data_IF_149876930625
#
_entry.id   IF_149876930625
#
_cell.length_a   1.000
_cell.length_b   1.000
_cell.length_c   1.000
_cell.angle_alpha   90.00
_cell.angle_beta   90.00
_cell.angle_gamma   90.00
#
_symmetry.space_group_name_H-M   'P 1'
#
loop_
_entity.id
_entity.type
_entity.pdbx_description
1 polymer ?
#
# COMPACT_ATOMS: atom_id res chain seq x y z
N UNK A 1 10.11 4.37 -30.95
CA UNK A 1 10.34 3.26 -29.97
C UNK A 1 10.90 3.87 -28.73
N UNK A 2 11.10 4.52 -28.38
CA UNK A 2 11.78 5.68 -26.64
C UNK A 2 10.45 5.54 -26.08
N UNK A 3 9.09 6.11 -26.55
CA UNK A 3 8.24 6.54 -26.03
C UNK A 3 7.38 5.18 -25.38
N UNK A 4 6.79 4.34 -26.27
CA UNK A 4 6.73 3.09 -25.86
C UNK A 4 6.96 2.60 -24.77
N UNK A 5 8.59 2.26 -24.76
CA UNK A 5 9.37 2.06 -23.45
C UNK A 5 9.00 2.67 -21.76
N UNK A 6 8.88 3.97 -22.19
CA UNK A 6 9.00 4.71 -21.00
C UNK A 6 6.89 4.85 -20.42
N UNK A 7 6.26 4.89 -21.75
CA UNK A 7 4.82 4.17 -21.06
C UNK A 7 4.46 3.43 -20.54
N UNK A 8 5.17 2.12 -20.69
CA UNK A 8 5.29 0.31 -20.47
C UNK A 8 5.40 0.69 -19.04
N UNK A 9 6.95 1.19 -18.89
CA UNK A 9 7.63 1.24 -17.29
C UNK A 9 6.83 2.01 -16.09
N UNK A 10 6.23 3.36 -17.20
CA UNK A 10 5.36 4.25 -15.75
C UNK A 10 3.91 3.32 -15.14
N UNK A 11 3.85 2.77 -16.75
CA UNK A 11 2.42 1.46 -16.33
C UNK A 11 2.60 0.84 -14.92
N UNK A 12 4.28 -0.19 -15.39
CA UNK A 12 4.60 -0.88 -14.11
C UNK A 12 4.59 -0.53 -12.89
N UNK A 13 5.55 1.07 -13.04
CA UNK A 13 5.51 1.45 -11.68
C UNK A 13 4.50 1.91 -10.66
N UNK A 14 3.26 2.16 -11.58
CA UNK A 14 1.88 2.72 -10.92
C UNK A 14 1.36 1.10 -10.75
N UNK A 15 1.16 0.03 -11.71
CA UNK A 15 0.82 -1.30 -11.12
C UNK A 15 1.15 -1.70 -9.82
N UNK A 16 2.63 -1.61 -9.58
CA UNK A 16 3.65 -1.99 -8.15
C UNK A 16 3.07 -0.97 -6.99
N UNK A 17 2.62 0.06 -7.10
CA UNK A 17 2.08 1.15 -6.21
C UNK A 17 0.66 0.33 -5.13
N UNK A 18 -0.19 0.51 -7.03
CA UNK A 18 -1.46 -0.11 -6.50
C UNK A 18 -1.62 -1.39 -6.11
N UNK A 19 -0.61 -2.19 -6.30
CA UNK A 19 -0.67 -3.86 -6.28
C UNK A 19 -0.27 -3.88 -4.74
N UNK A 20 0.96 -2.93 -4.25
CA UNK A 20 1.48 -3.13 -2.76
C UNK A 20 0.27 -3.10 -1.66
N UNK A 21 -0.34 -1.65 -2.42
CA UNK A 21 -1.61 -0.88 -1.26
C UNK A 21 -2.40 -1.69 -1.21
N UNK A 22 -3.22 -2.46 -2.34
CA UNK A 22 -4.22 -3.89 -2.24
C UNK A 22 -3.61 -4.64 -1.00
N UNK A 23 -2.62 -5.21 -1.31
CA UNK A 23 -1.60 -6.32 -0.52
C UNK A 23 -1.95 -5.84 1.01
N UNK A 24 -1.69 -4.71 1.03
CA UNK A 24 -1.51 -4.49 2.58
C UNK A 24 -2.79 -3.87 3.04
N UNK A 25 -3.60 -3.59 2.57
CA UNK A 25 -5.63 -3.37 3.10
C UNK A 25 -6.00 -4.81 3.16
N UNK A 26 -5.94 -5.59 2.22
CA UNK A 26 -6.46 -6.73 2.52
C UNK A 26 -5.51 -7.49 3.89
N UNK A 27 -4.16 -7.99 3.27
CA UNK A 27 -4.01 -8.19 4.59
C UNK A 27 -3.70 -7.51 6.31
N UNK A 28 -3.85 -6.76 6.35
CA UNK A 28 -4.09 -5.59 7.50
C UNK A 28 -5.40 -6.10 7.80
N UNK A 29 -6.50 -5.82 6.94
CA UNK A 29 -7.43 -5.95 7.35
C UNK A 29 -8.02 -7.93 7.96
N UNK A 30 -7.16 -8.75 7.45
CA UNK A 30 -7.12 -10.15 7.44
C UNK A 30 -6.64 -10.27 9.11
N UNK A 31 -5.76 -9.76 9.32
CA UNK A 31 -4.90 -9.29 10.68
C UNK A 31 -5.96 -8.65 11.65
N UNK A 32 -6.35 -7.69 11.07
CA UNK A 32 -7.21 -7.32 12.06
C UNK A 32 -8.25 -8.67 12.46
N UNK A 33 -8.66 -8.91 11.23
CA UNK A 33 -10.32 -10.06 11.65
C UNK A 33 -9.52 -11.48 12.37
N UNK A 34 -8.15 -11.69 12.22
CA UNK A 34 -8.21 -13.05 12.85
C UNK A 34 -6.85 -12.95 14.35
N UNK A 35 -5.98 -11.71 14.75
CA UNK A 35 -5.32 -11.65 15.44
C UNK A 35 -5.76 -10.42 16.68
N UNK A 36 -6.71 -9.49 16.53
CA UNK A 36 -7.40 -8.83 17.19
C UNK A 36 -8.28 -9.09 18.44
N UNK A 37 -8.25 -8.96 19.43
CA UNK A 37 -8.88 -9.25 20.78
C UNK A 37 -10.81 -9.95 20.15
N UNK A 38 -10.96 -10.63 20.62
CA UNK A 38 -12.36 -11.30 19.83
C UNK A 38 -13.51 -10.05 21.16
N UNK A 39 -12.92 -9.24 22.36
CA UNK A 39 -13.92 -8.30 23.10
C UNK A 39 -13.98 -6.89 22.08
N UNK A 40 -13.49 -7.00 20.92
CA UNK A 40 -13.60 -5.52 19.88
C UNK A 40 -14.61 -6.02 18.85
N UNK A 41 -15.18 -5.20 18.61
CA UNK A 41 -16.49 -5.22 17.98
C UNK A 41 -15.82 -5.14 16.08
N UNK A 42 -16.87 -6.60 15.10
CA UNK A 42 -16.25 -6.84 14.44
C UNK A 42 -15.93 -5.98 13.72
N UNK A 43 -16.62 -4.28 13.44
CA UNK A 43 -15.98 -3.13 12.70
C UNK A 43 -14.80 -2.41 13.23
N UNK A 44 -14.52 -2.73 14.18
CA UNK A 44 -13.13 -2.20 15.36
C UNK A 44 -12.73 -2.92 14.87
N UNK A 45 -12.19 -4.27 14.78
CA UNK A 45 -11.40 -4.99 14.53
C UNK A 45 -10.53 -4.68 12.86
N UNK A 46 -11.79 -5.12 11.89
CA UNK A 46 -11.87 -4.91 10.91
C UNK A 46 -11.07 -3.00 10.41
N UNK A 47 -11.29 -2.06 10.98
CA UNK A 47 -10.66 -0.63 11.19
C UNK A 47 -9.32 -0.59 11.90
N UNK A 48 -9.12 -1.48 12.85
CA UNK A 48 -7.89 -1.53 13.32
C UNK A 48 -7.23 -2.72 12.62
N UNK A 49 -7.36 -3.14 11.77
CA UNK A 49 -6.82 -3.95 10.80
C UNK A 49 -6.50 -2.81 9.71
N UNK A 50 -7.29 -1.93 9.13
CA UNK A 50 -7.37 -1.52 8.18
C UNK A 50 -5.91 -0.34 8.24
N UNK A 51 -6.28 0.69 9.15
CA UNK A 51 -5.23 1.39 10.27
C UNK A 51 -3.84 0.50 10.10
N UNK A 52 -3.69 -0.83 10.75
CA UNK A 52 -2.36 -1.45 10.07
C UNK A 52 -1.62 -1.58 9.19
N UNK A 53 -2.85 -1.35 7.90
CA UNK A 53 -2.41 -1.79 6.72
C UNK A 53 -1.94 -0.51 5.88
N UNK A 54 -2.66 0.26 6.47
CA UNK A 54 -2.16 1.88 5.37
C UNK A 54 -1.16 2.46 6.27
N UNK A 55 -0.64 1.81 7.77
CA UNK A 55 0.13 1.98 8.24
C UNK A 55 1.61 1.77 7.05
N UNK A 56 1.26 0.41 7.05
CA UNK A 56 2.66 -0.58 6.34
C UNK A 56 2.47 -0.11 4.46
N UNK A 57 1.05 0.50 4.23
CA UNK A 57 1.32 0.72 2.72
C UNK A 57 2.22 2.52 2.93
N UNK A 58 2.43 3.07 3.72
CA UNK A 58 3.01 4.80 4.09
C UNK A 58 4.43 3.86 4.21
N UNK A 59 4.82 3.44 5.06
CA UNK A 59 6.10 3.10 5.22
C UNK A 59 6.83 2.49 4.18
N UNK A 60 6.21 1.41 2.90
CA UNK A 60 6.69 1.10 2.04
C UNK A 60 6.55 1.95 0.80
N UNK A 61 5.40 2.68 0.42
CA UNK A 61 5.55 3.65 -0.31
C UNK A 61 5.45 5.14 -0.49
N UNK A 62 5.78 5.36 0.89
CA UNK A 62 5.90 6.90 1.76
C UNK A 62 7.34 7.01 1.18
N UNK A 63 8.23 6.68 1.20
CA UNK A 63 9.57 7.26 0.02
C UNK A 63 9.84 6.85 -1.03
N UNK A 64 8.86 6.29 -1.67
CA UNK A 64 9.13 6.05 -3.27
C UNK A 64 8.27 7.15 -3.38
N UNK A 65 7.53 8.15 -2.82
CA UNK A 65 6.82 9.13 -3.46
C UNK A 65 6.95 10.47 -2.66
N UNK A 66 8.22 10.63 -2.14
CA UNK A 66 8.65 12.09 -1.39
C UNK A 66 9.89 12.03 -1.80
N UNK A 67 10.92 11.14 -2.63
CA UNK A 67 12.30 11.23 -2.53
C UNK A 67 12.65 11.17 -3.95
N UNK A 68 11.26 11.96 -4.89
CA UNK A 68 11.29 11.32 -6.30
C UNK A 68 11.20 12.07 -7.49
N UNK A 69 10.90 13.30 -7.28
CA UNK A 69 10.81 14.71 -7.90
C UNK A 69 12.18 15.56 -8.01
N UNK A 70 13.03 15.44 -7.21
CA UNK A 70 14.10 16.07 -7.13
C UNK A 70 15.47 15.43 -7.29
N UNK A 71 15.45 14.59 -7.98
CA UNK A 71 16.98 14.42 -8.51
C UNK A 71 16.76 14.28 -10.52
N UNK A 72 16.80 15.60 -10.47
CA UNK A 72 17.11 16.17 -11.53
C UNK A 72 19.14 16.08 -11.68
N UNK A 73 19.69 15.13 -12.27
CA UNK A 73 21.09 14.77 -12.41
C UNK A 73 21.11 14.24 -13.36
#
# INVERSE_FOLDING_TARGET
MVDTLRVLLDLFKRKDVIGFTVLFLTGGALIGWFVLPQAWSPPMRVLAGLAMGLNGVIYVVGPRMIGGDDYDG
#
